data_IF_955864354216
#
_entry.id   IF_955864354216
#
_cell.length_a   1.000
_cell.length_b   1.000
_cell.length_c   1.000
_cell.angle_alpha   90.00
_cell.angle_beta   90.00
_cell.angle_gamma   90.00
#
_symmetry.space_group_name_H-M   'P 1'
#
loop_
_entity.id
_entity.type
_entity.pdbx_description
1 polymer ?
#
# COMPACT_ATOMS: atom_id res chain seq x y z
N UNK A 1 20.44 -3.57 8.85
CA UNK A 1 20.26 -4.81 8.64
C UNK A 1 19.03 -5.21 7.61
N UNK A 2 18.09 -3.99 7.67
CA UNK A 2 16.99 -4.00 6.43
C UNK A 2 17.85 -4.27 5.28
N UNK A 3 18.70 -3.77 4.78
CA UNK A 3 19.86 -4.31 3.39
C UNK A 3 19.65 -5.37 3.60
N UNK A 4 20.03 -6.15 3.87
CA UNK A 4 20.70 -7.38 4.43
C UNK A 4 19.76 -8.48 4.39
N UNK A 5 18.30 -8.12 4.49
CA UNK A 5 17.03 -8.96 4.63
C UNK A 5 16.69 -8.34 3.32
N UNK A 6 16.37 -6.96 2.38
CA UNK A 6 16.31 -7.09 1.15
C UNK A 6 16.77 -7.75 0.04
N UNK A 7 18.15 -7.65 0.30
CA UNK A 7 19.20 -9.05 -0.23
C UNK A 7 18.99 -10.07 -0.41
N UNK A 8 18.75 -10.92 0.60
CA UNK A 8 18.33 -12.33 1.22
C UNK A 8 16.74 -12.48 0.38
N UNK A 9 15.86 -11.72 0.93
CA UNK A 9 14.20 -11.64 0.16
C UNK A 9 14.75 -11.76 -1.38
N UNK A 10 15.17 -10.80 -2.27
CA UNK A 10 15.09 -10.14 -3.41
C UNK A 10 15.99 -9.99 -4.73
N UNK A 11 17.38 -11.04 -3.76
CA UNK A 11 18.21 -11.45 -4.71
C UNK A 11 19.64 -10.15 -4.57
N UNK A 12 20.67 -10.85 -5.29
CA UNK A 12 22.02 -10.44 -5.27
C UNK A 12 22.29 -9.17 -5.78
N UNK A 13 21.60 -8.60 -6.93
CA UNK A 13 21.45 -7.95 -8.18
C UNK A 13 20.74 -6.14 -7.44
N UNK A 14 20.75 -6.05 -6.19
CA UNK A 14 20.36 -5.31 -5.20
C UNK A 14 21.70 -4.01 -5.36
N UNK A 15 21.60 -2.86 -6.44
CA UNK A 15 22.40 -1.64 -6.38
C UNK A 15 21.55 -0.94 -5.29
N UNK A 16 22.71 -0.03 -4.98
CA UNK A 16 22.57 1.02 -3.49
C UNK A 16 21.50 1.99 -3.71
N UNK A 17 20.77 2.63 -5.33
CA UNK A 17 19.40 3.30 -5.15
C UNK A 17 18.58 2.29 -5.23
N UNK A 18 18.81 1.54 -5.69
CA UNK A 18 17.61 0.53 -5.59
C UNK A 18 16.85 -0.08 -4.49
N UNK A 19 17.95 -0.20 -3.52
CA UNK A 19 18.21 -0.13 -2.13
C UNK A 19 17.06 0.74 -1.58
N UNK A 20 17.23 2.20 -1.81
CA UNK A 20 16.98 3.57 -1.25
C UNK A 20 15.69 3.44 -1.37
N UNK A 21 15.25 3.40 -3.29
CA UNK A 21 13.94 3.30 -3.74
C UNK A 21 13.49 2.45 -3.07
N UNK A 22 13.54 1.03 -2.95
CA UNK A 22 12.57 -0.11 -2.25
C UNK A 22 12.31 0.35 -0.76
N UNK A 23 13.49 0.94 -0.33
CA UNK A 23 13.51 0.77 1.70
C UNK A 23 12.33 2.62 1.74
N UNK A 24 12.28 3.67 0.73
CA UNK A 24 11.14 4.70 1.04
C UNK A 24 10.20 4.12 0.53
N UNK A 25 9.66 3.25 -0.82
CA UNK A 25 8.41 2.55 -0.94
C UNK A 25 7.64 1.46 0.23
N UNK A 26 8.83 0.71 1.08
CA UNK A 26 8.73 -0.16 2.17
C UNK A 26 7.97 1.03 3.19
N UNK A 27 8.81 2.13 3.47
CA UNK A 27 8.16 2.33 4.35
C UNK A 27 6.81 3.38 4.08
N UNK A 28 6.46 4.14 3.20
CA UNK A 28 5.16 4.41 2.70
C UNK A 28 3.98 3.24 2.73
N UNK A 29 4.17 2.10 2.50
CA UNK A 29 3.38 1.21 2.54
C UNK A 29 3.24 0.77 3.68
N UNK A 30 4.45 0.84 5.11
CA UNK A 30 4.36 0.46 5.98
C UNK A 30 3.37 1.66 6.85
N UNK A 31 3.66 2.78 6.42
CA UNK A 31 2.55 4.02 6.87
C UNK A 31 1.37 3.45 6.65
N UNK A 32 0.88 2.95 5.17
CA UNK A 32 -0.39 2.53 5.10
C UNK A 32 -0.68 1.55 5.77
N UNK A 33 -0.28 0.66 5.77
CA UNK A 33 -0.54 -0.37 7.49
C UNK A 33 -1.18 -0.27 8.34
N UNK A 34 -0.21 1.49 8.97
CA UNK A 34 -0.49 1.54 10.60
C UNK A 34 -1.64 2.23 10.19
N UNK A 35 -1.89 3.65 9.30
CA UNK A 35 -2.60 4.42 9.27
C UNK A 35 -4.25 3.31 9.06
N UNK A 36 -4.09 2.70 7.80
CA UNK A 36 -5.10 1.76 7.37
C UNK A 36 -6.07 1.44 8.88
N UNK A 37 -4.79 0.74 9.79
CA UNK A 37 -5.53 0.27 11.39
C UNK A 37 -5.85 0.63 12.26
N UNK A 38 -5.10 2.31 12.09
CA UNK A 38 -5.99 3.43 13.30
C UNK A 38 -7.38 3.78 12.52
N UNK A 39 -7.55 4.17 11.03
CA UNK A 39 -8.85 4.19 10.29
C UNK A 39 -9.94 3.08 11.02
N UNK A 40 -9.45 1.83 10.95
CA UNK A 40 -10.65 1.03 11.20
C UNK A 40 -11.48 1.36 12.62
N UNK A 41 -10.48 2.51 13.66
CA UNK A 41 -11.67 2.28 14.94
C UNK A 41 -12.82 3.43 14.71
N UNK A 42 -12.36 4.28 13.51
CA UNK A 42 -13.37 5.09 13.38
C UNK A 42 -14.17 5.45 12.05
N UNK A 43 -13.77 3.82 11.15
CA UNK A 43 -14.56 3.41 10.54
C UNK A 43 -16.32 2.92 10.43
N UNK A 44 -17.19 2.96 10.01
CA UNK A 44 -18.32 1.85 9.99
C UNK A 44 -17.98 0.47 9.86
N UNK A 45 -18.38 -0.41 10.64
CA UNK A 45 -17.97 -1.68 9.89
C UNK A 45 -18.70 -2.09 8.94
N UNK A 46 -18.88 -1.45 8.20
CA UNK A 46 -19.19 -1.94 6.79
C UNK A 46 -18.89 -0.68 5.59
N UNK A 47 -18.04 -0.94 5.06
CA UNK A 47 -18.12 0.10 3.76
C UNK A 47 -18.92 -0.13 2.19
N UNK A 48 -19.69 0.65 1.95
CA UNK A 48 -20.87 0.40 1.02
C UNK A 48 -19.71 0.61 -0.51
N UNK A 49 -19.14 -0.86 -1.50
CA UNK A 49 -19.06 0.19 -2.23
C UNK A 49 -19.83 -0.25 -4.09
N UNK A 50 -19.63 0.82 -4.39
CA UNK A 50 -20.43 0.89 -5.69
C UNK A 50 -19.95 -0.37 -6.57
N UNK A 51 -20.76 -0.91 -7.14
CA UNK A 51 -20.68 -2.40 -7.74
C UNK A 51 -21.11 -1.75 -9.29
N UNK A 52 -22.71 -1.24 -9.57
CA UNK A 52 -23.22 -1.45 -10.39
C UNK A 52 -24.35 -0.52 -10.24
N UNK A 53 -24.48 0.87 -11.43
CA UNK A 53 -25.47 1.90 -11.21
C UNK A 53 -25.79 2.32 -9.66
N UNK A 54 -26.85 1.46 -9.22
CA UNK A 54 -27.25 2.27 -7.91
C UNK A 54 -27.07 1.05 -6.64
N UNK A 55 -26.54 -0.19 -6.98
CA UNK A 55 -26.09 -1.48 -6.80
C UNK A 55 -24.82 -0.99 -5.50
N UNK A 56 -25.15 -0.99 -4.19
CA UNK A 56 -24.17 -1.12 -3.41
C UNK A 56 -23.34 -2.04 -2.49
N UNK A 57 -22.66 -2.87 -2.71
CA UNK A 57 -22.48 -3.97 -1.64
C UNK A 57 -21.51 -3.87 -0.44
N UNK A 58 -21.90 -3.99 0.47
CA UNK A 58 -20.99 -3.83 1.81
C UNK A 58 -20.42 -4.65 2.11
N UNK A 59 -19.12 -4.10 2.19
CA UNK A 59 -17.97 -4.62 2.67
C UNK A 59 -17.18 -4.55 3.61
N UNK A 60 -17.23 -5.45 4.45
CA UNK A 60 -16.56 -5.27 5.92
C UNK A 60 -15.36 -4.28 6.03
N UNK A 61 -15.39 -3.60 6.45
CA UNK A 61 -14.27 -2.13 7.04
C UNK A 61 -12.97 -3.30 6.71
N UNK A 62 -12.93 -3.60 8.14
CA UNK A 62 -12.24 -5.06 8.51
C UNK A 62 -10.90 -5.43 6.96
N UNK A 63 -11.95 -5.59 6.04
CA UNK A 63 -10.94 -5.86 4.85
C UNK A 63 -10.76 -5.24 3.89
N UNK A 64 -11.95 -4.20 3.96
CA UNK A 64 -11.62 -3.07 2.88
C UNK A 64 -10.09 -2.45 3.68
N UNK A 65 -9.65 -1.94 4.45
CA UNK A 65 -8.57 -1.18 4.96
C UNK A 65 -7.12 -1.76 4.67
N UNK A 66 -7.49 -3.13 4.38
CA UNK A 66 -6.03 -3.98 4.38
C UNK A 66 -5.61 -3.95 2.40
N UNK A 67 -6.78 -3.99 2.03
CA UNK A 67 -6.72 -4.03 0.68
C UNK A 67 -5.95 -3.47 -0.23
N UNK A 68 -5.84 -1.91 0.21
CA UNK A 68 -4.82 -1.18 -0.56
C UNK A 68 -3.41 -1.27 -0.12
N UNK A 69 -3.16 -1.08 1.04
CA UNK A 69 -1.96 -1.81 1.46
C UNK A 69 -1.17 -3.32 0.93
N UNK A 70 -2.13 -4.00 1.04
CA UNK A 70 -1.34 -5.30 0.45
C UNK A 70 -1.29 -5.47 -0.61
N UNK A 71 -2.15 -5.03 -1.40
CA UNK A 71 -2.04 -4.96 -2.93
C UNK A 71 -0.77 -4.01 -3.73
N UNK A 72 -0.84 -2.80 -2.94
CA UNK A 72 0.66 -2.18 -2.90
C UNK A 72 1.89 -2.90 -2.82
N UNK A 73 1.70 -3.68 -1.38
CA UNK A 73 3.10 -4.50 -0.86
C UNK A 73 3.33 -5.39 -2.25
N UNK A 74 2.27 -6.15 -2.54
CA UNK A 74 2.72 -7.03 -3.40
C UNK A 74 2.82 -6.40 -5.20
N UNK A 75 2.71 -5.47 -5.61
CA UNK A 75 3.00 -4.57 -6.43
C UNK A 75 4.94 -3.95 -6.22
N UNK A 76 5.20 -3.86 -4.84
CA UNK A 76 6.46 -3.45 -4.84
C UNK A 76 7.26 -4.57 -4.79
N UNK A 77 7.19 -5.17 -4.05
CA UNK A 77 7.54 -6.86 -4.56
C UNK A 77 7.94 -6.82 -5.81
N UNK A 78 6.79 -6.85 -6.98
CA UNK A 78 6.90 -7.09 -8.42
C UNK A 78 7.95 -6.39 -8.76
N UNK A 79 7.78 -4.78 -8.97
CA UNK A 79 8.63 -4.04 -9.26
C UNK A 79 10.33 -4.61 -8.93
N UNK A 80 10.85 -5.33 -7.33
CA UNK A 80 11.84 -5.08 -6.96
C UNK A 80 11.97 -6.86 -8.01
N UNK A 81 11.72 -7.46 -8.16
CA UNK A 81 11.43 -8.57 -9.11
C UNK A 81 12.13 -8.51 -10.46
N UNK A 82 11.30 -8.06 -11.10
CA UNK A 82 11.67 -7.33 -12.20
C UNK A 82 12.70 -6.17 -12.64
N UNK A 83 13.26 -5.61 -11.56
CA UNK A 83 14.22 -4.64 -11.82
C UNK A 83 13.75 -3.17 -12.32
N UNK A 84 12.69 -3.48 -11.63
CA UNK A 84 11.62 -2.04 -12.35
C UNK A 84 11.75 -0.95 -11.74
N UNK A 85 12.07 -0.62 -10.41
CA UNK A 85 11.89 0.45 -9.33
C UNK A 85 12.44 1.74 -9.78
N UNK A 86 11.56 2.57 -9.77
CA UNK A 86 11.69 3.50 -10.22
C UNK A 86 11.57 4.79 -9.16
N UNK A 87 11.71 6.42 -9.33
CA UNK A 87 11.16 7.55 -8.49
C UNK A 87 9.78 7.45 -8.55
N UNK A 88 9.31 7.21 -9.81
CA UNK A 88 7.79 7.73 -10.38
C UNK A 88 6.87 6.58 -9.47
N UNK A 89 7.12 5.16 -8.71
CA UNK A 89 6.80 3.97 -8.51
C UNK A 89 6.73 4.65 -6.61
N UNK A 90 7.64 5.23 -6.27
CA UNK A 90 7.50 5.98 -4.85
C UNK A 90 6.63 7.05 -4.73
N UNK A 91 6.62 7.82 -5.52
CA UNK A 91 5.26 8.65 -6.09
C UNK A 91 4.12 8.32 -6.17
N UNK A 92 3.50 7.43 -6.83
CA UNK A 92 2.71 6.89 -7.33
C UNK A 92 2.17 6.30 -5.76
N UNK A 93 2.76 5.50 -5.10
CA UNK A 93 2.54 4.99 -3.54
C UNK A 93 2.36 6.30 -2.70
N UNK A 94 2.89 7.12 -2.89
CA UNK A 94 2.73 8.80 -1.89
C UNK A 94 1.50 8.76 -2.31
N UNK A 95 0.74 9.03 -3.68
CA UNK A 95 -0.88 9.81 -4.21
C UNK A 95 -1.89 8.59 -3.75
N UNK A 96 -1.12 7.41 -3.93
CA UNK A 96 -2.55 6.40 -3.43
C UNK A 96 -2.50 6.57 -1.92
N UNK A 97 -1.38 6.35 -1.03
CA UNK A 97 -1.34 6.96 -0.07
C UNK A 97 -2.64 8.03 1.09
N UNK A 98 -2.23 9.13 -0.04
CA UNK A 98 -3.08 10.37 0.37
C UNK A 98 -4.83 10.12 -0.33
N UNK A 99 -4.80 9.04 -1.64
CA UNK A 99 -5.93 9.43 -1.98
C UNK A 99 -7.25 7.98 -1.20
N UNK A 100 -6.32 7.32 -0.43
CA UNK A 100 -6.86 5.94 0.76
C UNK A 100 -7.45 7.05 1.72
N UNK A 101 -6.50 7.94 2.43
CA UNK A 101 -6.45 8.80 3.52
C UNK A 101 -8.05 9.20 3.22
N UNK A 102 -7.81 10.49 2.17
CA UNK A 102 -9.27 10.94 2.05
C UNK A 102 -10.38 9.93 1.75
N UNK A 103 -10.06 8.79 0.95
CA UNK A 103 -11.36 7.72 0.93
C UNK A 103 -12.16 7.64 2.89
N UNK A 104 -11.03 6.99 3.83
CA UNK A 104 -11.28 6.79 4.79
C UNK A 104 -12.24 7.76 5.24
N UNK A 105 -11.66 9.24 5.21
CA UNK A 105 -12.28 10.51 6.19
C UNK A 105 -13.47 10.80 5.58
N UNK A 106 -13.81 10.35 4.23
CA UNK A 106 -15.08 10.88 3.74
C UNK A 106 -16.00 9.72 3.94
N UNK A 107 -15.74 8.57 4.49
CA UNK A 107 -16.73 7.33 4.90
C UNK A 107 -16.95 7.44 6.70
N UNK A 108 -16.29 8.38 7.80
CA UNK A 108 -16.36 9.27 9.11
C UNK A 108 -17.34 10.22 8.50
#
# INVERSE_FOLDING_TARGET
>A
MIRKLLKNLLGENFTENNAKLATVNFAIILLMFLLSGIMLFFLPEQISILHTGDTYYPLPSVLAVWLLPIIALVINIGFIKQKRLSKMNSIVFAVLLVIMMASYISQI
#
